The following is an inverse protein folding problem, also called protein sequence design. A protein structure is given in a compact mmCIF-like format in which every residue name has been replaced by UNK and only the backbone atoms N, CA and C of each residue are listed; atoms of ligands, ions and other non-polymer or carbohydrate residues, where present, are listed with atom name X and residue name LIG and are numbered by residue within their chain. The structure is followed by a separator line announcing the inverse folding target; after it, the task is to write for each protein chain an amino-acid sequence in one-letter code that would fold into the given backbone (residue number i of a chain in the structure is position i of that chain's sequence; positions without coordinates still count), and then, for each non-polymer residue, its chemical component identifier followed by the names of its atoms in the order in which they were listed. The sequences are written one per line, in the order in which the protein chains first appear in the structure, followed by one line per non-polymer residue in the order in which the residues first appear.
data_IF_533731493714
#
_entry.id   IF_533731493714
#
_cell.length_a   1.000
_cell.length_b   1.000
_cell.length_c   1.000
_cell.angle_alpha   90.00
_cell.angle_beta   90.00
_cell.angle_gamma   90.00
#
_symmetry.space_group_name_H-M   'P 1'
#
loop_
_entity.id
_entity.type
_entity.pdbx_description
1 polymer ?
#
# COMPACT_ATOMS: atom_id res chain seq x y z
N UNK A 1 -5.88 20.35 -5.65
CA UNK A 1 -6.67 19.19 -4.56
C UNK A 1 -8.00 19.50 -5.36
N UNK A 2 -8.45 20.02 -6.23
CA UNK A 2 -9.93 20.70 -6.42
C UNK A 2 -10.44 20.67 -7.93
N UNK A 3 -9.44 19.31 -8.45
CA UNK A 3 -9.66 19.32 -9.74
C UNK A 3 -11.23 17.71 -10.22
N UNK A 4 -11.00 17.36 -9.32
CA UNK A 4 -12.20 16.14 -8.92
C UNK A 4 -12.86 16.36 -7.46
N UNK A 5 -12.95 17.44 -7.08
CA UNK A 5 -13.63 17.22 -6.13
C UNK A 5 -13.30 16.12 -4.94
N UNK A 6 -11.87 16.10 -4.94
CA UNK A 6 -11.64 15.34 -3.60
C UNK A 6 -10.86 15.32 -2.12
N UNK A 7 -11.46 15.26 -1.15
CA UNK A 7 -10.65 15.56 -0.32
C UNK A 7 -9.92 14.78 0.10
N UNK A 8 -8.35 14.97 -0.08
CA UNK A 8 -6.91 14.11 0.60
C UNK A 8 -7.30 14.55 2.14
N UNK A 9 -6.71 13.02 2.87
CA UNK A 9 -6.43 13.03 4.21
C UNK A 9 -4.85 12.55 4.23
N UNK A 10 -4.45 13.81 4.70
CA UNK A 10 -3.19 13.61 4.67
C UNK A 10 -2.98 12.59 6.76
N UNK A 11 -2.00 11.76 6.38
CA UNK A 11 -1.89 11.06 7.58
C UNK A 11 -0.37 11.12 7.67
N UNK A 12 -0.19 10.99 9.32
CA UNK A 12 1.60 11.05 9.52
C UNK A 12 2.35 9.95 9.26
N UNK A 13 3.38 9.71 8.94
CA UNK A 13 4.07 8.61 8.82
C UNK A 13 4.28 7.75 9.93
N UNK A 14 4.28 6.31 9.81
CA UNK A 14 4.47 5.81 11.62
C UNK A 14 3.38 6.00 12.40
N UNK A 15 3.13 6.98 12.49
CA UNK A 15 1.32 7.37 13.03
C UNK A 15 0.23 7.65 12.84
N UNK A 16 -0.33 6.60 11.69
CA UNK A 16 -1.46 6.86 10.75
C UNK A 16 -3.06 6.46 11.62
N UNK A 17 -3.71 7.36 12.01
CA UNK A 17 -4.87 7.53 13.06
C UNK A 17 -5.93 6.26 11.67
N UNK A 18 -5.82 6.43 10.61
CA UNK A 18 -6.97 5.39 10.12
C UNK A 18 -6.21 4.39 8.79
N UNK A 19 -4.75 4.17 8.67
CA UNK A 19 -3.90 3.76 8.08
C UNK A 19 -4.51 1.65 7.93
N UNK A 20 -5.33 1.63 8.68
CA UNK A 20 -5.33 -0.06 9.25
C UNK A 20 -5.68 -0.74 7.89
N UNK A 21 -6.25 -0.53 6.97
CA UNK A 21 -6.58 -1.68 5.75
C UNK A 21 -5.59 -1.13 4.81
N UNK A 22 -5.08 -0.05 4.63
CA UNK A 22 -3.89 0.29 3.95
C UNK A 22 -2.68 -0.72 4.00
N UNK A 23 -2.31 -0.87 5.44
CA UNK A 23 -1.21 -1.85 5.77
C UNK A 23 -0.85 -3.11 5.39
N UNK A 24 -2.83 -3.28 6.02
CA UNK A 24 -3.18 -5.33 5.90
C UNK A 24 -2.69 -5.20 4.05
N UNK A 25 -3.50 -4.25 3.22
CA UNK A 25 -3.42 -4.46 2.15
C UNK A 25 -1.81 -4.60 1.08
N UNK A 26 -0.88 -3.78 1.50
CA UNK A 26 0.27 -2.86 1.28
C UNK A 26 1.01 -4.51 2.03
N UNK A 27 0.55 -5.34 3.04
CA UNK A 27 1.86 -6.41 3.22
C UNK A 27 0.95 -7.36 2.09
N UNK A 28 -0.53 -7.82 2.15
CA UNK A 28 -0.71 -8.59 1.45
C UNK A 28 -0.05 -8.68 -0.22
N UNK A 29 -0.12 -7.07 -0.66
CA UNK A 29 0.77 -7.23 -1.95
C UNK A 29 2.00 -7.00 -2.46
N UNK A 30 2.67 -6.53 -1.46
CA UNK A 30 4.52 -7.16 -1.14
C UNK A 30 4.22 -8.91 -0.96
N UNK A 31 3.78 -9.33 -0.74
CA UNK A 31 4.13 -11.16 -0.21
C UNK A 31 3.76 -11.60 -1.67
N UNK A 32 3.07 -11.22 -2.45
CA UNK A 32 2.57 -11.29 -3.63
C UNK A 32 3.84 -11.28 -4.87
N UNK A 33 4.11 -10.47 -4.46
CA UNK A 33 5.27 -9.34 -5.08
C UNK A 33 6.38 -10.11 -4.90
N UNK A 34 7.14 -10.52 -3.69
CA UNK A 34 8.21 -11.25 -3.11
C UNK A 34 7.92 -12.45 -3.64
N UNK A 35 6.62 -13.19 -4.31
CA UNK A 35 6.68 -14.70 -4.51
C UNK A 35 6.71 -14.40 -6.35
N UNK A 36 6.30 -13.19 -6.79
CA UNK A 36 6.45 -13.50 -7.87
C UNK A 36 8.14 -13.43 -8.95
N UNK A 37 8.85 -12.52 -8.10
CA UNK A 37 9.98 -11.84 -8.27
C UNK A 37 10.83 -13.29 -8.09
N UNK A 38 10.54 -13.90 -6.99
CA UNK A 38 11.49 -15.32 -6.61
C UNK A 38 11.07 -16.41 -7.54
N UNK A 39 9.87 -16.51 -8.20
CA UNK A 39 9.87 -17.89 -9.32
C UNK A 39 10.34 -17.38 -10.61
N UNK A 40 10.42 -16.09 -10.80
CA UNK A 40 11.06 -14.77 -11.76
C UNK A 40 12.39 -15.52 -11.97
N UNK A 41 13.25 -15.26 -11.11
CA UNK A 41 14.82 -15.57 -10.48
C UNK A 41 14.75 -16.92 -10.35
N UNK A 42 14.27 -18.33 -9.80
CA UNK A 42 14.26 -19.03 -10.11
C UNK A 42 14.36 -20.18 -11.55
N UNK A 43 13.62 -19.22 -12.65
CA UNK A 43 13.52 -19.61 -13.77
C UNK A 43 15.11 -19.36 -14.80
#
# INVERSE_FOLDING_TARGET
MSKYGITHRLSIAYHPQTSGQVEVSNRGLKRILERTVKEYRAS
#
